data_IF_380755245446
#
_entry.id   IF_380755245446
#
_cell.length_a   1.000
_cell.length_b   1.000
_cell.length_c   1.000
_cell.angle_alpha   90.00
_cell.angle_beta   90.00
_cell.angle_gamma   90.00
#
_symmetry.space_group_name_H-M   'P 1'
#
loop_
_entity.id
_entity.type
_entity.pdbx_description
1 polymer ?
#
# COMPACT_ATOMS: atom_id res chain seq x y z
N UNK A 1 1.67 17.83 -41.82
CA UNK A 1 1.59 17.05 -40.26
C UNK A 1 0.61 16.45 -40.53
N UNK A 2 1.11 15.23 -40.63
CA UNK A 2 0.22 14.15 -39.88
C UNK A 2 -0.26 13.87 -38.78
N UNK A 3 -1.14 13.67 -37.54
CA UNK A 3 -0.73 12.96 -36.09
C UNK A 3 -0.68 11.94 -36.01
N UNK A 4 0.52 11.63 -35.50
CA UNK A 4 0.66 10.01 -34.81
C UNK A 4 -0.36 9.27 -34.39
N UNK A 5 -0.84 8.54 -34.71
CA UNK A 5 -2.09 7.95 -34.15
C UNK A 5 -0.81 7.15 -32.93
N UNK A 6 -0.72 7.41 -31.58
CA UNK A 6 -0.88 6.84 -30.47
C UNK A 6 -1.76 5.16 -30.72
N UNK A 7 -1.25 4.27 -31.28
CA UNK A 7 -1.78 2.84 -31.11
C UNK A 7 -1.61 2.99 -29.34
N UNK A 8 -2.38 3.12 -28.03
CA UNK A 8 -1.95 2.58 -26.90
C UNK A 8 -2.16 0.75 -26.73
N UNK A 9 -0.78 -0.17 -27.18
CA UNK A 9 -0.44 -0.90 -27.29
C UNK A 9 -0.90 -1.52 -25.94
N UNK A 10 -2.02 -3.15 -26.16
CA UNK A 10 -2.59 -3.71 -24.94
C UNK A 10 -1.49 -4.17 -24.02
N UNK A 11 -1.76 -3.57 -22.47
CA UNK A 11 -0.88 -3.84 -21.49
C UNK A 11 0.20 -6.01 -22.07
N UNK A 12 1.21 -5.93 -21.92
CA UNK A 12 2.17 -6.88 -22.17
C UNK A 12 1.68 -7.91 -20.40
N UNK A 13 1.99 -9.15 -20.46
CA UNK A 13 1.36 -9.69 -19.68
C UNK A 13 2.23 -9.07 -18.03
N UNK A 14 3.35 -8.63 -18.07
CA UNK A 14 4.00 -8.13 -16.82
C UNK A 14 3.36 -6.75 -16.56
N UNK A 15 3.26 -5.60 -17.98
CA UNK A 15 2.56 -4.75 -17.52
C UNK A 15 0.78 -4.84 -16.55
N UNK A 16 0.11 -6.15 -17.09
CA UNK A 16 -1.01 -6.36 -17.03
C UNK A 16 -1.28 -6.53 -15.40
N UNK A 17 -0.21 -7.47 -15.11
CA UNK A 17 0.18 -8.08 -13.40
C UNK A 17 0.46 -7.06 -12.66
N UNK A 18 1.44 -5.99 -13.19
CA UNK A 18 1.60 -5.04 -12.74
C UNK A 18 0.36 -4.19 -11.83
N UNK A 19 -0.73 -3.74 -13.37
CA UNK A 19 -1.63 -3.45 -13.11
C UNK A 19 -3.11 -3.98 -12.40
N UNK A 20 -3.15 -4.80 -12.31
CA UNK A 20 -3.81 -5.78 -11.25
C UNK A 20 -3.18 -5.66 -9.84
N UNK A 21 -2.06 -5.90 -9.74
CA UNK A 21 -1.63 -5.04 -8.07
C UNK A 21 -1.86 -3.96 -7.51
N UNK A 22 -1.79 -3.43 -8.67
CA UNK A 22 -2.07 -1.60 -8.69
C UNK A 22 -3.20 -1.48 -8.23
N UNK A 23 -4.25 -2.19 -8.77
CA UNK A 23 -5.82 -2.17 -8.37
C UNK A 23 -5.89 -2.53 -7.43
N UNK A 24 -5.86 -3.90 -6.71
CA UNK A 24 -5.51 -4.66 -5.73
C UNK A 24 -5.37 -3.74 -4.24
N UNK A 25 -4.01 -2.94 -4.56
CA UNK A 25 -3.46 -1.95 -3.67
C UNK A 25 -4.27 -1.05 -3.48
N UNK A 26 -4.84 -0.47 -4.17
CA UNK A 26 -5.71 0.31 -4.28
C UNK A 26 -7.06 0.29 -4.11
N UNK A 27 -7.32 -0.60 -3.64
CA UNK A 27 -8.37 -1.19 -2.81
C UNK A 27 -8.26 -0.94 -0.91
N UNK A 28 -9.46 -0.34 -0.66
CA UNK A 28 -9.49 0.30 0.46
C UNK A 28 -8.87 -0.48 1.65
N UNK A 29 -8.40 -1.03 2.90
CA UNK A 29 -7.82 -1.54 3.47
C UNK A 29 -9.12 -2.42 4.30
N UNK A 30 -10.34 -1.62 4.64
CA UNK A 30 -11.42 -2.25 5.05
C UNK A 30 -12.53 -1.24 4.78
N UNK A 31 -13.77 -1.37 4.65
CA UNK A 31 -14.87 -0.88 4.59
C UNK A 31 -14.88 0.50 5.40
N UNK A 32 -15.03 1.58 4.55
CA UNK A 32 -14.86 2.91 5.41
C UNK A 32 -13.80 3.29 5.68
N UNK A 33 -12.68 2.69 5.21
CA UNK A 33 -11.04 2.88 5.31
C UNK A 33 -10.72 4.43 4.58
N UNK A 34 -9.72 5.13 5.38
CA UNK A 34 -9.52 6.64 4.70
C UNK A 34 -8.05 6.11 4.28
N UNK A 35 -7.52 4.94 4.17
CA UNK A 35 -5.98 4.22 4.18
C UNK A 35 -6.30 3.29 2.71
N UNK A 36 -5.65 3.10 2.17
CA UNK A 36 -5.65 2.21 1.01
C UNK A 36 -3.87 1.40 1.13
N UNK A 37 -4.29 -0.04 0.81
CA UNK A 37 -2.99 -0.95 1.62
C UNK A 37 -1.51 0.09 0.64
N UNK A 38 -1.70 0.05 -0.19
CA UNK A 38 -0.76 1.40 -1.10
C UNK A 38 -0.08 2.15 -0.22
N UNK A 39 -0.94 3.13 0.37
CA UNK A 39 -0.60 4.20 0.71
C UNK A 39 -0.05 3.90 2.44
N UNK A 40 -0.21 2.93 3.25
CA UNK A 40 0.11 2.22 4.63
C UNK A 40 1.41 1.52 4.56
N UNK A 41 1.66 1.15 2.64
CA UNK A 41 2.97 0.29 2.54
C UNK A 41 3.75 1.45 1.95
N UNK A 42 3.76 2.37 1.58
CA UNK A 42 4.59 3.32 0.87
C UNK A 42 5.22 4.61 2.68
N UNK A 43 4.00 4.33 3.48
CA UNK A 43 4.83 5.47 4.61
C UNK A 43 5.16 4.52 5.74
N UNK A 44 5.24 2.88 5.35
CA UNK A 44 5.81 1.94 6.05
C UNK A 44 7.03 2.12 5.73
N UNK A 45 7.57 1.98 4.40
CA UNK A 45 8.80 2.07 3.75
C UNK A 45 9.79 3.42 3.77
N UNK A 46 8.66 4.62 3.62
CA UNK A 46 9.38 6.21 4.42
C UNK A 46 10.18 5.86 6.13
N UNK A 47 9.15 5.40 6.83
CA UNK A 47 9.71 5.18 7.91
C UNK A 47 10.86 4.54 8.85
N UNK A 48 10.99 3.15 8.00
CA UNK A 48 12.29 2.59 7.89
C UNK A 48 13.38 3.16 7.23
N UNK A 49 13.21 4.00 6.30
CA UNK A 49 14.23 4.38 5.59
C UNK A 49 14.71 5.65 6.52
N UNK A 50 13.70 6.55 6.53
CA UNK A 50 14.16 7.71 7.33
C UNK A 50 15.22 7.65 8.70
N UNK A 51 14.36 6.34 9.26
CA UNK A 51 14.98 6.30 10.98
C UNK A 51 15.61 4.90 11.00
N UNK A 52 16.20 4.61 9.72
CA UNK A 52 17.05 2.64 9.81
C UNK A 52 16.83 2.15 10.55
N UNK A 53 15.17 1.78 10.75
CA UNK A 53 14.16 0.90 11.34
C UNK A 53 14.44 -0.36 10.79
N UNK A 54 15.21 -1.38 11.81
CA UNK A 54 15.44 -2.89 11.28
C UNK A 54 14.29 -3.57 10.87
N UNK A 55 14.41 -4.18 10.04
CA UNK A 55 13.57 -5.24 9.12
C UNK A 55 12.58 -6.09 10.18
N UNK A 56 13.42 -6.43 11.25
CA UNK A 56 12.25 -7.04 12.33
C UNK A 56 11.26 -6.64 13.49
N UNK A 57 11.62 -5.07 13.18
CA UNK A 57 11.41 -4.16 13.86
C UNK A 57 9.40 -3.63 13.04
N UNK A 58 9.86 -3.62 11.76
CA UNK A 58 8.80 -3.39 10.67
C UNK A 58 8.32 -4.84 10.24
N UNK A 59 8.56 -6.10 10.65
CA UNK A 59 7.51 -6.89 10.71
C UNK A 59 6.75 -7.30 11.74
N UNK A 60 7.05 -6.65 13.08
CA UNK A 60 6.08 -6.59 14.29
C UNK A 60 4.99 -5.87 13.84
N UNK A 61 5.50 -4.38 12.95
CA UNK A 61 4.58 -3.63 13.01
C UNK A 61 3.55 -4.09 12.09
N UNK A 62 3.92 -5.20 10.75
CA UNK A 62 2.93 -5.15 9.98
C UNK A 62 2.07 -6.50 10.78
N UNK A 63 3.03 -7.24 11.48
CA UNK A 63 1.80 -8.37 12.06
C UNK A 63 0.70 -7.50 12.98
N UNK A 64 1.18 -6.33 13.73
CA UNK A 64 0.26 -5.43 14.29
C UNK A 64 -0.67 -4.65 13.90
N UNK A 65 -0.54 -4.13 12.23
CA UNK A 65 -1.79 -3.84 11.36
C UNK A 65 -2.40 -5.14 10.90
N UNK A 66 -2.00 -6.02 10.91
CA UNK A 66 -2.84 -7.29 10.71
C UNK A 66 -3.86 -6.88 11.82
N UNK A 67 -3.57 -7.12 12.62
CA UNK A 67 -4.67 -7.83 13.83
C UNK A 67 -5.51 -7.08 14.15
N UNK A 68 -5.48 -5.09 13.49
CA UNK A 68 -5.71 -4.00 13.99
C UNK A 68 -7.39 -4.16 12.57
N UNK A 69 -6.44 -4.77 11.27
CA UNK A 69 -7.44 -4.14 9.98
C UNK A 69 -8.44 -5.47 10.66
N UNK A 70 -8.62 -6.37 11.08
CA UNK A 70 -9.39 -7.58 11.42
C UNK A 70 -10.36 -6.69 12.41
N UNK A 71 -9.82 -5.81 13.62
CA UNK A 71 -11.24 -5.68 15.13
C UNK A 71 -11.00 -4.48 15.11
N UNK A 72 -12.15 -3.99 15.76
CA UNK A 72 -12.75 -2.85 16.16
C UNK A 72 -11.66 -2.33 17.95
N UNK A 73 -10.45 -1.65 17.20
CA UNK A 73 -9.60 -1.48 18.76
C UNK A 73 -9.50 -0.34 18.56
N UNK A 74 -10.04 -0.03 19.85
CA UNK A 74 -9.35 1.85 20.27
C UNK A 74 -8.35 1.85 20.71
N UNK A 75 -7.87 2.17 19.53
CA UNK A 75 -6.52 2.45 19.30
C UNK A 75 -6.01 4.13 20.31
N UNK A 76 -4.48 3.96 21.18
CA UNK A 76 -4.82 5.18 22.20
C UNK A 76 -3.92 5.73 21.45
N UNK A 77 -4.21 7.38 21.36
CA UNK A 77 -3.71 8.21 20.01
C UNK A 77 -2.19 8.76 20.52
N UNK A 78 -1.70 8.01 21.32
CA UNK A 78 -0.32 8.10 21.76
C UNK A 78 0.31 7.18 22.91
N UNK A 79 1.28 7.18 23.63
CA UNK A 79 2.33 6.30 24.53
C UNK A 79 2.21 6.52 25.64
N UNK A 80 2.18 8.51 25.90
CA UNK A 80 2.37 9.00 26.46
C UNK A 80 1.03 9.18 27.40
#
# INVERSE_FOLDING_TARGET
MEPEQYFDEAPNDEARRFYDQLEESSRPLCEGSLHYALSVAVRLMNIKSDWNVPNVAMDSMVDLLGELVNLKFNIPKNFY
#
